data_IF_465880208021
#
_entry.id   IF_465880208021
#
_cell.length_a   1.000
_cell.length_b   1.000
_cell.length_c   1.000
_cell.angle_alpha   90.00
_cell.angle_beta   90.00
_cell.angle_gamma   90.00
#
_symmetry.space_group_name_H-M   'P 1'
#
loop_
_entity.id
_entity.type
_entity.pdbx_description
1 polymer ?
#
# COMPACT_ATOMS: atom_id res chain seq x y z
N UNK A 1 -6.69 -8.66 20.85
CA UNK A 1 -5.89 -9.23 19.69
C UNK A 1 -5.67 -7.40 18.91
N UNK A 2 -4.10 -7.47 19.26
CA UNK A 2 -4.05 -5.96 18.32
C UNK A 2 -4.08 -6.24 16.45
N UNK A 3 -5.15 -5.75 15.86
CA UNK A 3 -5.14 -5.57 14.32
C UNK A 3 -3.66 -5.85 13.88
N UNK A 4 -3.14 -6.08 12.43
CA UNK A 4 -2.29 -5.95 11.80
C UNK A 4 -2.24 -4.91 11.13
N UNK A 5 -1.12 -4.17 11.23
CA UNK A 5 -1.28 -2.62 10.42
C UNK A 5 -0.25 -2.72 9.47
N UNK A 6 -0.83 -2.38 8.45
CA UNK A 6 -0.16 -1.34 6.93
C UNK A 6 0.12 -0.59 6.65
N UNK A 7 0.97 0.17 6.80
CA UNK A 7 1.46 1.47 5.91
C UNK A 7 1.49 1.87 4.35
N UNK A 8 0.91 2.03 3.59
CA UNK A 8 1.57 2.26 2.18
C UNK A 8 1.14 3.49 1.49
N UNK A 9 2.31 3.90 1.02
CA UNK A 9 3.65 4.61 0.53
C UNK A 9 2.97 5.34 -1.08
N UNK A 10 1.80 4.97 -1.86
CA UNK A 10 1.48 5.73 -3.11
C UNK A 10 0.86 6.67 -3.73
N UNK A 11 1.35 6.91 -4.90
CA UNK A 11 0.54 7.58 -5.65
C UNK A 11 -0.85 7.43 -5.59
N UNK A 12 -1.88 8.04 -5.52
CA UNK A 12 -3.35 7.61 -6.03
C UNK A 12 -3.96 6.70 -6.74
N UNK A 13 -4.64 5.31 -6.54
CA UNK A 13 -5.16 4.98 -7.41
C UNK A 13 -4.34 3.45 -8.04
N UNK A 14 -2.99 3.29 -8.15
CA UNK A 14 -2.52 2.45 -8.12
C UNK A 14 -2.15 1.19 -7.28
N UNK A 15 -2.02 1.56 -5.94
CA UNK A 15 -2.09 0.52 -5.35
C UNK A 15 -3.56 0.34 -4.56
N UNK A 16 -4.64 0.83 -5.06
CA UNK A 16 -5.59 0.81 -4.18
C UNK A 16 -6.11 -0.84 -3.84
N UNK A 17 -5.80 -1.48 -4.63
CA UNK A 17 -6.36 -3.00 -4.24
C UNK A 17 -5.93 -3.35 -3.77
N UNK A 18 -4.65 -3.21 -3.65
CA UNK A 18 -3.84 -3.46 -2.12
C UNK A 18 -4.26 -3.36 -0.99
N UNK A 19 -4.66 -2.05 -1.24
CA UNK A 19 -5.29 -1.45 0.52
C UNK A 19 -6.48 -2.11 0.72
N UNK A 20 -7.85 -2.58 -0.24
CA UNK A 20 -8.65 -2.83 -0.13
C UNK A 20 -8.48 -4.22 0.05
N UNK A 21 -7.54 -4.81 -0.07
CA UNK A 21 -7.12 -6.22 -0.34
C UNK A 21 -6.87 -7.10 1.16
N UNK A 22 -5.63 -6.13 1.50
CA UNK A 22 -5.39 -6.39 2.90
C UNK A 22 -6.53 -5.55 4.17
N UNK A 23 -7.25 -4.73 3.62
CA UNK A 23 -8.45 -4.31 4.52
C UNK A 23 -9.39 -5.57 4.54
N UNK A 24 -10.27 -6.32 3.54
CA UNK A 24 -10.67 -7.34 3.18
C UNK A 24 -9.90 -8.62 4.21
N UNK A 25 -8.99 -8.72 4.37
CA UNK A 25 -8.35 -9.38 5.13
C UNK A 25 -7.92 -9.02 6.90
N UNK A 26 -8.71 -7.65 7.02
CA UNK A 26 -9.08 -7.62 8.63
C UNK A 26 -7.89 -6.35 8.99
N UNK A 27 -6.65 -5.92 8.08
CA UNK A 27 -5.93 -4.91 8.26
C UNK A 27 -5.92 -3.70 8.57
N UNK A 28 -5.61 -2.91 9.69
CA UNK A 28 -5.93 -1.34 9.69
C UNK A 28 -4.39 -0.63 8.51
N UNK A 29 -5.03 -0.29 7.88
CA UNK A 29 -4.40 0.25 6.33
C UNK A 29 -4.57 1.79 6.75
N UNK A 30 -3.15 2.39 6.49
CA UNK A 30 -2.80 4.04 6.82
C UNK A 30 -2.22 4.12 5.08
N UNK A 31 -3.21 5.48 4.83
CA UNK A 31 -2.58 5.92 2.95
C UNK A 31 -1.97 6.94 3.17
N UNK A 32 -1.00 7.65 3.80
CA UNK A 32 -0.45 8.96 3.40
C UNK A 32 -0.30 9.23 1.95
N UNK A 33 -0.99 9.98 1.55
CA UNK A 33 -1.17 10.51 0.19
C UNK A 33 -1.40 11.89 -0.46
N UNK A 34 -1.26 12.45 -1.62
CA UNK A 34 -1.60 13.99 -1.51
C UNK A 34 -3.02 14.11 -2.33
N UNK A 35 -3.42 12.95 -3.01
CA UNK A 35 -4.71 13.35 -2.86
C UNK A 35 -6.18 12.38 -1.87
N UNK A 36 -7.04 12.96 -1.95
CA UNK A 36 -8.37 12.16 -1.52
C UNK A 36 -8.65 10.74 -2.17
N UNK A 37 -8.00 9.55 -1.30
CA UNK A 37 -8.57 8.18 -2.25
C UNK A 37 -9.53 7.68 -1.06
N UNK A 38 -11.18 7.48 -1.21
CA UNK A 38 -11.83 7.04 -0.74
C UNK A 38 -11.81 5.87 -0.38
N UNK A 39 -11.41 4.22 0.15
CA UNK A 39 -12.00 2.66 -0.14
C UNK A 39 -13.08 2.66 0.46
N UNK A 40 -13.64 2.41 -0.27
CA UNK A 40 -14.95 1.63 0.30
C UNK A 40 -15.50 1.00 1.06
N UNK A 41 -14.34 0.28 1.70
CA UNK A 41 -14.14 -0.08 3.43
C UNK A 41 -14.00 1.32 4.15
N UNK A 42 -14.69 2.55 4.27
CA UNK A 42 -15.19 3.03 4.78
C UNK A 42 -16.48 3.29 4.80
N UNK A 43 -17.00 2.73 5.73
CA UNK A 43 -18.55 2.65 6.50
C UNK A 43 -18.52 3.98 6.02
N UNK A 44 -18.72 4.72 5.34
CA UNK A 44 -19.29 6.22 5.76
C UNK A 44 -20.71 6.02 5.19
N UNK A 45 -21.88 6.30 6.25
CA UNK A 45 -22.99 6.26 6.09
C UNK A 45 -23.50 7.33 4.48
N UNK A 46 -23.91 6.68 3.42
CA UNK A 46 -24.34 7.28 2.40
C UNK A 46 -24.97 8.60 2.91
N UNK A 47 -25.31 9.64 1.57
CA UNK A 47 -26.29 10.76 2.19
C UNK A 47 -27.52 10.46 2.15
N UNK A 48 -27.97 9.52 2.02
CA UNK A 48 -28.94 9.05 2.06
C UNK A 48 -29.67 8.45 3.82
N UNK A 49 -28.29 8.06 4.02
CA UNK A 49 -27.85 6.86 5.71
C UNK A 49 -28.21 8.07 6.89
N UNK A 50 -27.11 10.06 6.23
CA UNK A 50 -26.62 10.67 6.94
C UNK A 50 -28.22 11.24 7.17
N UNK A 51 -29.16 11.58 6.16
CA UNK A 51 -30.52 11.92 5.98
C UNK A 51 -31.41 11.59 7.20
N UNK A 52 -31.41 10.23 7.19
CA UNK A 52 -32.23 8.93 7.95
C UNK A 52 -31.89 9.25 9.65
N UNK A 53 -30.61 9.28 9.94
CA UNK A 53 -30.07 9.85 11.19
C UNK A 53 -30.09 11.30 11.90
N UNK A 54 -30.99 11.97 11.35
CA UNK A 54 -31.60 13.55 11.61
C UNK A 54 -32.95 13.08 12.63
N UNK A 55 -33.51 12.27 12.86
CA UNK A 55 -34.78 11.74 13.76
C UNK A 55 -34.26 10.96 14.70
N UNK A 56 -35.18 11.17 15.90
CA UNK A 56 -35.03 10.48 16.98
C UNK A 56 -35.41 9.45 16.63
N UNK A 57 -34.77 7.88 16.83
CA UNK A 57 -35.85 6.45 16.73
C UNK A 57 -35.15 5.40 15.90
N UNK A 58 -34.74 5.77 14.88
CA UNK A 58 -34.08 4.81 13.77
C UNK A 58 -33.10 4.21 14.09
N UNK A 59 -33.05 2.61 14.77
CA UNK A 59 -32.04 1.93 14.60
C UNK A 59 -31.91 1.29 13.65
N UNK A 60 -30.40 1.53 12.83
CA UNK A 60 -30.28 0.39 11.53
C UNK A 60 -30.51 -0.64 12.31
N UNK A 61 -31.26 -1.66 10.93
CA UNK A 61 -31.64 -2.92 10.96
C UNK A 61 -30.10 -3.80 11.00
N UNK A 62 -29.54 -4.42 12.29
CA UNK A 62 -28.42 -5.51 12.13
C UNK A 62 -28.88 -6.47 11.59
N UNK A 63 -28.96 -6.60 10.31
CA UNK A 63 -29.34 -8.17 9.65
C UNK A 63 -28.24 -9.08 9.98
N UNK A 64 -28.69 -10.08 10.40
CA UNK A 64 -28.44 -11.62 10.67
C UNK A 64 -27.29 -12.19 10.93
N UNK A 65 -27.19 -13.31 11.28
CA UNK A 65 -25.78 -13.84 11.55
C UNK A 65 -24.67 -14.48 10.63
N UNK A 66 -24.30 -13.16 10.10
CA UNK A 66 -23.31 -13.20 8.48
C UNK A 66 -22.14 -12.98 9.36
N UNK A 67 -21.00 -14.24 8.98
CA UNK A 67 -19.83 -14.45 9.27
C UNK A 67 -19.14 -13.03 10.06
N UNK A 68 -18.73 -12.83 11.08
CA UNK A 68 -18.09 -11.30 11.63
C UNK A 68 -17.19 -11.47 10.38
N UNK A 69 -17.25 -10.12 8.99
CA UNK A 69 -16.43 -9.54 8.32
C UNK A 69 -14.81 -9.37 9.56
N UNK A 70 -13.83 -9.63 9.06
CA UNK A 70 -12.71 -9.24 9.76
C UNK A 70 -12.70 -7.24 9.65
N UNK A 71 -12.86 -6.65 10.65
CA UNK A 71 -12.93 -5.56 10.74
C UNK A 71 -11.36 -4.72 10.29
N UNK A 72 -11.33 -4.68 9.25
CA UNK A 72 -10.46 -4.24 8.67
C UNK A 72 -10.59 -2.41 8.26
N UNK A 73 -9.54 -1.84 8.61
CA UNK A 73 -10.42 -0.14 8.39
C UNK A 73 -8.93 0.17 7.45
N UNK A 74 -9.38 0.75 6.56
CA UNK A 74 -8.23 1.79 5.76
C UNK A 74 -8.82 3.09 6.23
N UNK A 75 -7.48 4.16 6.28
CA UNK A 75 -7.56 5.60 6.60
C UNK A 75 -6.60 6.29 6.14
N UNK A 76 -7.30 7.16 5.31
CA UNK A 76 -6.48 8.11 4.40
C UNK A 76 -5.96 9.38 5.24
N UNK A 77 -4.65 10.07 4.95
CA UNK A 77 -3.59 10.92 5.54
C UNK A 77 -3.37 11.97 4.79
N UNK A 78 -3.61 13.05 4.65
CA UNK A 78 -2.90 13.94 3.74
C UNK A 78 -1.83 14.58 3.86
N UNK A 79 -1.11 14.08 2.68
CA UNK A 79 0.62 13.81 3.07
C UNK A 79 1.00 14.40 1.61
N UNK A 80 2.76 14.86 1.86
CA UNK A 80 3.25 15.21 0.66
C UNK A 80 5.25 14.75 0.85
N UNK A 81 5.45 14.02 -0.15
CA UNK A 81 6.43 13.24 -0.49
C UNK A 81 7.96 14.38 -0.13
N UNK A 82 7.53 15.62 -0.58
CA UNK A 82 8.53 16.66 0.05
C UNK A 82 9.12 17.42 1.57
N UNK A 83 7.63 16.44 2.20
CA UNK A 83 7.81 16.95 3.49
C UNK A 83 7.68 15.48 4.58
N UNK A 84 8.95 14.69 4.36
CA UNK A 84 9.09 13.40 5.04
C UNK A 84 8.50 13.50 6.49
N UNK A 85 8.99 13.95 6.96
CA UNK A 85 8.86 14.38 8.52
C UNK A 85 7.41 14.37 9.09
N UNK A 86 6.49 16.08 8.46
CA UNK A 86 5.49 15.97 8.63
C UNK A 86 4.56 14.37 8.02
N UNK A 87 4.36 13.77 6.48
CA UNK A 87 4.17 12.69 6.68
C UNK A 87 4.04 11.21 7.65
N UNK A 88 5.81 11.54 7.92
CA UNK A 88 5.56 10.55 9.03
C UNK A 88 4.34 10.37 10.62
N UNK A 89 4.93 12.01 10.97
CA UNK A 89 4.48 11.90 12.02
C UNK A 89 2.74 11.97 11.87
N UNK A 90 2.01 12.07 10.69
CA UNK A 90 0.67 11.89 10.53
C UNK A 90 0.41 10.72 10.35
N UNK A 91 1.19 10.07 9.54
CA UNK A 91 0.81 8.10 9.66
C UNK A 91 0.76 7.62 11.40
N UNK A 92 1.98 8.09 11.63
CA UNK A 92 2.43 7.28 13.51
C UNK A 92 0.91 7.77 14.22
N UNK A 93 0.56 9.08 14.16
CA UNK A 93 -1.30 9.88 15.08
C UNK A 93 -2.40 8.43 13.99
N UNK A 94 -2.32 8.19 12.65
CA UNK A 94 -2.91 7.30 12.47
C UNK A 94 -2.85 5.68 12.25
N UNK A 95 -1.73 5.66 12.47
CA UNK A 95 -1.48 4.07 12.97
C UNK A 95 -1.95 3.82 14.38
N UNK A 96 -1.58 4.64 15.57
CA UNK A 96 -1.76 4.46 16.76
C UNK A 96 -0.98 3.17 17.29
N UNK A 97 0.68 2.57 16.52
CA UNK A 97 1.49 1.75 17.14
C UNK A 97 2.46 1.42 15.80
N UNK A 98 2.86 0.68 15.77
CA UNK A 98 4.00 -0.13 14.62
C UNK A 98 3.43 -0.36 13.72
N UNK A 99 3.51 -0.30 12.20
CA UNK A 99 3.13 -1.18 11.62
C UNK A 99 4.16 -2.67 10.69
N UNK A 100 3.19 -3.75 10.77
CA UNK A 100 3.46 -4.56 10.50
C UNK A 100 4.13 -5.21 8.80
N UNK A 101 3.72 -3.90 8.33
CA UNK A 101 4.36 -4.24 6.50
C UNK A 101 4.18 -2.66 6.12
N UNK A 102 5.48 -2.44 5.13
CA UNK A 102 5.48 -1.26 4.38
C UNK A 102 5.33 -1.44 3.22
N UNK A 103 4.17 -0.73 2.04
CA UNK A 103 4.56 -1.01 1.01
C UNK A 103 4.66 0.26 0.13
N UNK A 104 5.32 0.41 -0.45
CA UNK A 104 6.13 1.60 -1.02
C UNK A 104 6.35 2.13 -2.66
N UNK A 105 5.81 2.55 -3.38
CA UNK A 105 5.86 3.00 -4.61
C UNK A 105 6.03 4.59 -4.54
N UNK A 106 7.41 5.12 -4.14
CA UNK A 106 7.45 6.32 -4.48
C UNK A 106 8.71 6.49 -5.26
N UNK A 107 8.52 7.91 -5.67
CA UNK A 107 9.71 8.65 -6.72
C UNK A 107 10.85 8.20 -6.32
N UNK A 108 11.97 8.23 -6.79
CA UNK A 108 13.49 7.70 -7.15
C UNK A 108 13.54 9.21 -5.84
N UNK A 109 13.47 10.77 -6.40
CA UNK A 109 14.03 11.43 -5.47
C UNK A 109 13.40 11.77 -3.99
N UNK A 110 12.55 11.05 -4.07
CA UNK A 110 11.98 10.94 -2.53
C UNK A 110 12.46 10.33 -1.87
N UNK A 111 12.85 9.43 -2.36
CA UNK A 111 12.83 7.67 -1.88
C UNK A 111 13.50 7.41 -0.39
N UNK A 112 14.98 7.87 -0.87
CA UNK A 112 15.60 7.95 0.79
C UNK A 112 14.87 8.65 1.82
N UNK A 113 14.43 9.84 1.62
CA UNK A 113 14.14 10.78 2.98
C UNK A 113 13.06 10.57 3.42
N UNK A 114 11.76 9.54 2.42
CA UNK A 114 10.67 9.43 2.77
C UNK A 114 10.64 7.84 3.51
N UNK A 115 11.52 6.95 3.45
CA UNK A 115 11.84 5.65 3.86
C UNK A 115 12.36 6.37 5.34
N UNK A 116 13.63 6.91 5.55
CA UNK A 116 14.06 7.08 6.50
C UNK A 116 13.34 7.87 7.47
N UNK A 117 12.52 8.62 7.08
CA UNK A 117 11.41 9.23 8.03
C UNK A 117 10.40 8.57 8.76
N UNK A 118 10.11 7.36 7.71
CA UNK A 118 9.04 5.89 8.14
C UNK A 118 9.56 5.13 8.86
N UNK A 119 11.28 4.64 8.74
CA UNK A 119 11.25 3.71 9.37
C UNK A 119 11.32 3.57 11.14
N UNK A 120 11.36 4.54 11.62
CA UNK A 120 10.87 4.42 12.75
C UNK A 120 9.08 3.93 13.00
N UNK A 121 8.68 3.94 11.96
CA UNK A 121 6.85 3.26 12.42
C UNK A 121 6.88 2.06 12.27
N UNK A 122 7.51 1.32 11.69
CA UNK A 122 7.73 -0.38 11.44
C UNK A 122 8.03 -1.14 12.87
N UNK A 123 7.67 -2.26 13.08
CA UNK A 123 7.97 -3.21 13.51
C UNK A 123 9.01 -3.83 13.64
N UNK A 124 9.89 -4.50 14.35
CA UNK A 124 11.32 -4.87 14.08
C UNK A 124 11.28 -5.99 13.30
N UNK A 125 11.65 -5.97 11.78
CA UNK A 125 12.10 -7.01 11.06
C UNK A 125 10.53 -7.07 9.81
N UNK A 126 9.81 -5.93 10.25
CA UNK A 126 8.44 -5.87 9.54
C UNK A 126 8.99 -5.98 7.97
N UNK A 127 8.13 -6.80 7.39
CA UNK A 127 8.78 -6.76 5.71
C UNK A 127 8.53 -5.62 4.88
N UNK A 128 8.88 -5.36 4.00
CA UNK A 128 8.67 -4.16 2.93
C UNK A 128 8.76 -4.68 1.54
N UNK A 129 7.82 -4.07 0.80
CA UNK A 129 7.45 -4.04 -0.72
C UNK A 129 7.93 -2.51 -1.26
N UNK A 130 9.09 -2.63 -2.09
CA UNK A 130 9.09 -1.97 -2.63
C UNK A 130 8.95 -1.52 -4.27
N UNK A 131 8.11 -0.97 -4.89
CA UNK A 131 7.82 -0.54 -6.18
C UNK A 131 8.86 0.29 -6.88
N UNK A 132 9.66 -0.14 -7.92
CA UNK A 132 10.46 0.53 -8.46
C UNK A 132 10.61 0.81 -9.94
N UNK A 133 10.14 1.11 -10.39
CA UNK A 133 10.11 1.78 -12.03
C UNK A 133 11.69 1.51 -12.52
N UNK A 134 11.54 0.59 -13.71
CA UNK A 134 12.97 0.51 -14.48
C UNK A 134 13.63 1.76 -14.95
N UNK A 135 14.41 2.33 -14.40
CA UNK A 135 15.31 3.65 -14.97
C UNK A 135 16.57 3.17 -14.82
N UNK A 136 17.44 2.82 -16.01
CA UNK A 136 18.46 2.74 -15.88
C UNK A 136 19.34 2.42 -15.24
N UNK A 137 19.76 0.86 -15.15
CA UNK A 137 20.82 -0.16 -14.60
C UNK A 137 20.25 -1.38 -14.39
N UNK A 138 21.08 -2.28 -14.32
CA UNK A 138 20.70 -3.94 -14.21
C UNK A 138 21.30 -3.70 -12.66
N UNK A 139 21.85 -3.14 -12.09
CA UNK A 139 22.09 -3.16 -10.57
C UNK A 139 20.92 -2.52 -9.44
N UNK A 140 20.47 -3.82 -8.74
CA UNK A 140 19.45 -3.12 -7.74
C UNK A 140 20.55 -2.19 -6.79
N UNK A 141 20.35 -1.06 -6.48
CA UNK A 141 20.93 -0.37 -5.15
C UNK A 141 20.40 -1.62 -4.02
N UNK A 142 20.86 -1.89 -2.92
CA UNK A 142 21.10 -2.28 -1.28
C UNK A 142 19.72 -2.01 -0.97
N UNK A 143 18.81 -2.64 -0.37
CA UNK A 143 17.78 -2.25 0.40
C UNK A 143 17.65 -0.86 1.06
N UNK A 144 17.25 0.30 1.21
CA UNK A 144 17.36 1.09 2.03
C UNK A 144 17.35 0.92 3.69
N UNK A 145 16.35 -0.18 4.24
CA UNK A 145 15.99 -0.80 5.34
C UNK A 145 16.54 -1.70 5.48
N UNK A 146 17.80 -2.20 5.98
CA UNK A 146 18.65 -3.18 6.04
C UNK A 146 18.31 -4.14 6.62
N UNK A 147 17.67 -3.75 8.40
CA UNK A 147 17.02 -4.28 9.08
C UNK A 147 15.71 -5.46 9.27
N UNK A 148 15.38 -5.19 7.58
CA UNK A 148 13.83 -5.26 6.94
C UNK A 148 13.67 -6.13 5.84
N UNK A 149 13.12 -7.48 6.25
CA UNK A 149 13.27 -8.32 4.43
C UNK A 149 12.64 -7.40 3.33
N UNK A 150 13.34 -7.15 2.53
CA UNK A 150 12.36 -6.61 1.50
C UNK A 150 12.27 -7.19 0.43
N UNK A 151 11.14 -6.97 -0.18
CA UNK A 151 10.53 -7.73 -1.75
C UNK A 151 10.62 -6.07 -2.23
N UNK A 152 11.42 -6.41 -3.57
CA UNK A 152 11.49 -5.74 -4.59
C UNK A 152 10.74 -5.65 -6.02
N UNK A 153 9.79 -5.00 -6.38
CA UNK A 153 8.62 -5.27 -7.32
C UNK A 153 9.30 -4.22 -8.57
N UNK A 154 10.18 -5.04 -9.87
CA UNK A 154 10.69 -3.85 -10.62
C UNK A 154 9.74 -3.64 -11.67
N UNK A 155 9.08 -3.28 -11.97
CA UNK A 155 8.59 -2.83 -13.15
C UNK A 155 9.14 -2.24 -14.43
N UNK A 156 8.76 -3.30 -15.64
CA UNK A 156 9.17 -3.02 -16.70
C UNK A 156 8.65 -1.91 -18.19
N UNK A 157 8.51 -1.90 -19.08
CA UNK A 157 7.61 -1.03 -19.79
C UNK A 157 6.51 -1.77 -20.61
N UNK A 158 6.91 -2.81 -20.94
CA UNK A 158 5.74 -3.52 -22.01
C UNK A 158 5.40 -4.86 -21.11
N UNK A 159 3.93 -5.31 -21.46
CA UNK A 159 3.34 -6.42 -21.14
C UNK A 159 4.20 -8.09 -21.59
N UNK A 160 4.10 -8.98 -20.18
CA UNK A 160 4.96 -9.91 -19.79
C UNK A 160 4.20 -10.73 -21.25
N UNK A 161 2.96 -10.93 -21.59
CA UNK A 161 2.03 -11.40 -22.33
C UNK A 161 2.22 -11.05 -23.80
N UNK A 162 2.73 -9.70 -23.83
CA UNK A 162 2.23 -8.96 -25.22
C UNK A 162 3.48 -7.87 -25.42
N UNK A 163 4.78 -8.30 -26.32
CA UNK A 163 5.49 -7.24 -26.37
C UNK A 163 4.96 -5.96 -26.80
N UNK A 164 3.93 -5.75 -27.71
CA UNK A 164 3.38 -4.82 -28.15
C UNK A 164 2.65 -3.70 -27.43
N UNK A 165 2.24 -4.52 -26.23
CA UNK A 165 1.13 -3.60 -25.38
C UNK A 165 1.92 -3.52 -24.30
N UNK A 166 1.51 -1.95 -23.95
CA UNK A 166 2.84 -1.51 -22.55
C UNK A 166 2.16 -1.98 -21.36
N UNK A 167 2.74 -2.03 -20.03
CA UNK A 167 2.69 -2.59 -19.29
C UNK A 167 1.21 -2.16 -18.55
N UNK A 168 -0.23 -3.43 -18.50
CA UNK A 168 -1.59 -2.75 -17.57
C UNK A 168 -1.29 -2.43 -16.56
N UNK A 169 -1.98 -1.81 -15.90
CA UNK A 169 -2.76 -1.56 -14.80
C UNK A 169 -2.75 -2.69 -13.70
N UNK A 170 -3.20 -3.76 -13.95
CA UNK A 170 -3.75 -4.71 -13.81
C UNK A 170 -2.81 -6.08 -13.43
N UNK A 171 -1.62 -5.75 -14.62
CA UNK A 171 -0.19 -6.99 -14.33
C UNK A 171 0.38 -6.27 -12.98
N UNK A 172 0.64 -4.77 -13.26
CA UNK A 172 1.17 -4.34 -11.90
C UNK A 172 0.72 -4.69 -10.34
N UNK A 173 -0.39 -4.57 -10.33
CA UNK A 173 -1.33 -4.64 -9.21
C UNK A 173 -0.97 -6.19 -8.95
N UNK A 174 -1.02 -7.36 -9.46
CA UNK A 174 -1.44 -8.54 -9.41
C UNK A 174 0.70 -8.86 -8.93
N UNK A 175 1.13 -8.47 -9.50
CA UNK A 175 2.93 -8.57 -9.01
C UNK A 175 3.07 -7.73 -7.70
N UNK A 176 2.74 -6.65 -7.58
CA UNK A 176 2.12 -6.46 -6.06
C UNK A 176 1.96 -7.27 -5.41
N UNK A 177 0.79 -7.25 -5.49
CA UNK A 177 -0.20 -8.45 -4.33
C UNK A 177 0.87 -9.79 -4.60
N UNK A 178 1.48 -10.49 -5.34
CA UNK A 178 2.54 -11.60 -5.25
C UNK A 178 3.60 -11.04 -4.20
N UNK A 179 4.17 -10.38 -4.29
CA UNK A 179 5.37 -9.65 -3.80
C UNK A 179 5.01 -9.14 -2.46
N UNK A 180 3.23 -8.70 -1.79
CA UNK A 180 3.07 -8.55 -0.52
C UNK A 180 2.87 -9.95 -0.03
N UNK A 181 2.00 -11.16 -0.58
CA UNK A 181 2.08 -12.28 -0.47
C UNK A 181 3.38 -12.63 0.23
N UNK A 182 4.19 -12.82 -0.54
CA UNK A 182 5.57 -13.80 -0.30
C UNK A 182 6.33 -12.59 1.21
N UNK A 183 6.32 -11.52 0.79
CA UNK A 183 6.50 -10.76 2.22
C UNK A 183 5.88 -11.00 3.25
N UNK A 184 4.31 -11.32 3.55
CA UNK A 184 3.71 -12.02 4.47
C UNK A 184 4.17 -13.35 5.15
N UNK A 185 4.67 -13.79 4.30
CA UNK A 185 4.66 -15.57 4.38
C UNK A 185 6.19 -15.65 4.96
N UNK A 186 7.27 -14.18 5.49
CA UNK A 186 8.20 -14.50 5.57
C UNK A 186 9.65 -14.59 4.29
N UNK A 187 9.15 -14.83 3.55
CA UNK A 187 10.15 -14.66 2.09
C UNK A 187 11.28 -13.50 2.25
N UNK A 188 13.15 -14.79 2.52
CA UNK A 188 13.42 -13.48 1.75
C UNK A 188 13.95 -12.79 1.63
N UNK A 189 14.65 -11.93 1.35
CA UNK A 189 14.55 -10.55 -0.05
C UNK A 189 15.05 -10.80 -1.10
N UNK A 190 14.01 -10.57 -2.10
CA UNK A 190 14.02 -10.95 -3.11
C UNK A 190 13.59 -10.02 -4.54
N UNK A 191 13.76 -9.36 -5.46
CA UNK A 191 13.70 -9.04 -6.43
C UNK A 191 12.59 -9.55 -7.22
N UNK A 192 11.69 -9.06 -7.86
CA UNK A 192 10.34 -9.60 -8.88
C UNK A 192 10.17 -8.57 -10.03
N UNK A 193 10.50 -9.07 -11.47
CA UNK A 193 10.62 -8.42 -12.68
C UNK A 193 8.80 -8.21 -13.26
N UNK A 194 8.23 -7.29 -12.97
CA UNK A 194 6.86 -7.08 -13.88
C UNK A 194 6.73 -6.79 -15.01
N UNK A 195 6.62 -7.55 -16.36
CA UNK A 195 6.72 -6.60 -17.14
C UNK A 195 8.52 -7.21 -18.14
N UNK A 196 8.05 -6.85 -19.20
CA UNK A 196 9.48 -6.56 -19.74
C UNK A 196 9.98 -4.71 -20.20
N UNK A 197 11.61 -4.63 -19.72
CA UNK A 197 11.99 -3.84 -20.27
C UNK A 197 12.13 -4.05 -22.00
N UNK A 198 11.47 -2.47 -22.41
CA UNK A 198 12.17 -2.71 -23.98
C UNK A 198 13.33 -2.95 -24.21
N UNK A 199 13.54 -3.62 -25.02
CA UNK A 199 15.42 -3.69 -25.78
C UNK A 199 15.71 -2.18 -25.80
N UNK A 200 16.87 -1.92 -25.78
CA UNK A 200 17.30 -0.95 -25.95
C UNK A 200 17.64 -1.26 -27.67
N UNK A 201 17.17 -0.84 -28.79
CA UNK A 201 17.30 -0.79 -29.97
C UNK A 201 18.80 0.11 -30.17
N UNK A 202 19.75 -0.81 -30.22
CA UNK A 202 21.50 -0.48 -30.51
C UNK A 202 21.52 0.15 -31.99
#
# INVERSE_FOLDING_TARGET
MAGRKALILAGTGMLAGIAENLTREGWHVVLPCRRYHPLDTEVRPGAAALRSLRRPGHRPYRGGPGRARPDGKATWVEAHWDRPRELAAKAEAALRGQADLLVAWIHEEYRRSVMGAVEGLLAHGAPVVEVRNAFGGVDLPDPLLPSHPTQVVQLGTVSAHDAHRCLAQAEIGEGVSDAVRRAIEGHPTSTHQVGQLRPLVR
#
